data_IF_914324199075
#
_entry.id   IF_914324199075
#
_cell.length_a   1.000
_cell.length_b   1.000
_cell.length_c   1.000
_cell.angle_alpha   90.00
_cell.angle_beta   90.00
_cell.angle_gamma   90.00
#
_symmetry.space_group_name_H-M   'P 1'
#
loop_
_entity.id
_entity.type
_entity.pdbx_description
1 polymer ?
#
# COMPACT_ATOMS: atom_id res chain seq x y z
N UNK A 1 -33.41 -24.72 17.08
CA UNK A 1 -33.67 -23.61 18.04
C UNK A 1 -32.14 -22.82 17.77
N UNK A 2 -32.26 -22.04 16.70
CA UNK A 2 -30.82 -21.16 16.65
C UNK A 2 -29.65 -21.18 17.66
N UNK A 3 -28.62 -21.12 17.56
CA UNK A 3 -27.40 -21.20 19.59
C UNK A 3 -27.94 -19.66 19.92
N UNK A 4 -28.67 -18.90 19.10
CA UNK A 4 -29.19 -17.35 19.42
C UNK A 4 -30.17 -17.68 20.62
N UNK A 5 -30.93 -18.52 20.23
CA UNK A 5 -32.37 -18.23 21.21
C UNK A 5 -32.21 -19.56 22.56
N UNK A 6 -30.84 -19.74 22.82
CA UNK A 6 -30.93 -20.64 23.97
C UNK A 6 -30.94 -19.50 25.27
N UNK A 7 -32.05 -19.80 26.43
CA UNK A 7 -32.40 -19.28 27.01
C UNK A 7 -31.58 -19.43 27.80
N UNK A 8 -30.39 -20.27 28.81
CA UNK A 8 -29.36 -20.50 29.38
C UNK A 8 -27.93 -19.50 28.76
N UNK A 9 -28.22 -19.51 27.57
CA UNK A 9 -26.53 -18.65 27.10
C UNK A 9 -26.01 -18.03 28.21
N UNK A 10 -24.91 -17.55 28.32
CA UNK A 10 -23.90 -16.48 28.99
C UNK A 10 -23.97 -15.56 28.01
N UNK A 11 -24.03 -14.28 28.36
CA UNK A 11 -23.72 -12.66 27.47
C UNK A 11 -22.58 -12.91 26.23
N UNK A 12 -21.49 -13.74 26.61
CA UNK A 12 -20.26 -14.01 25.91
C UNK A 12 -20.73 -15.02 24.74
N UNK A 13 -21.52 -16.16 25.46
CA UNK A 13 -22.01 -17.01 24.54
C UNK A 13 -22.82 -16.73 23.11
N UNK A 14 -23.78 -15.30 23.82
CA UNK A 14 -24.59 -14.86 22.78
C UNK A 14 -23.51 -14.36 21.81
N UNK A 15 -22.87 -12.89 22.16
CA UNK A 15 -21.99 -12.40 21.36
C UNK A 15 -21.57 -13.20 20.82
N UNK A 16 -20.64 -14.42 20.97
CA UNK A 16 -20.13 -14.92 20.03
C UNK A 16 -20.38 -15.68 19.19
N UNK A 17 -21.68 -16.33 19.37
CA UNK A 17 -22.29 -16.50 18.10
C UNK A 17 -23.36 -15.22 17.12
N UNK A 18 -23.51 -14.25 17.52
CA UNK A 18 -23.62 -12.75 16.78
C UNK A 18 -22.24 -12.64 16.08
N UNK A 19 -21.37 -12.66 16.32
CA UNK A 19 -20.22 -12.48 15.51
C UNK A 19 -20.06 -13.62 14.38
N UNK A 20 -20.10 -14.87 14.58
CA UNK A 20 -20.08 -15.56 13.56
C UNK A 20 -21.52 -15.67 12.44
N UNK A 21 -22.99 -15.46 13.26
CA UNK A 21 -23.91 -15.34 12.14
C UNK A 21 -23.54 -14.01 11.56
N UNK A 22 -23.63 -13.04 11.90
CA UNK A 22 -22.62 -11.82 11.22
C UNK A 22 -21.93 -11.73 9.97
N UNK A 23 -21.22 -12.52 10.80
CA UNK A 23 -20.02 -12.67 9.29
C UNK A 23 -20.62 -13.29 8.07
N UNK A 24 -20.90 -14.59 8.78
CA UNK A 24 -21.70 -15.34 7.37
C UNK A 24 -22.94 -14.77 6.94
N UNK A 25 -23.77 -14.01 7.66
CA UNK A 25 -24.81 -13.52 7.01
C UNK A 25 -24.16 -12.23 5.60
N UNK A 26 -23.06 -11.24 5.93
CA UNK A 26 -22.73 -10.72 5.34
C UNK A 26 -21.95 -11.33 4.28
N UNK A 27 -20.87 -12.01 4.77
CA UNK A 27 -20.51 -12.97 2.92
C UNK A 27 -21.71 -13.51 2.39
N UNK A 28 -22.76 -14.09 2.56
CA UNK A 28 -24.07 -14.43 2.60
C UNK A 28 -24.66 -13.31 1.37
N UNK A 29 -24.40 -12.65 2.01
CA UNK A 29 -25.59 -10.90 0.91
C UNK A 29 -24.53 -10.29 0.22
N UNK A 30 -22.97 -10.75 0.04
CA UNK A 30 -22.36 -10.24 -0.75
C UNK A 30 -22.47 -11.05 -2.54
N UNK A 31 -22.73 -11.91 -2.08
CA UNK A 31 -22.85 -13.08 -3.35
C UNK A 31 -24.41 -13.13 -3.67
N UNK A 32 -25.49 -11.99 -3.19
CA UNK A 32 -26.67 -11.84 -3.83
C UNK A 32 -26.79 -10.34 -3.96
N UNK A 33 -26.30 -10.11 -3.25
CA UNK A 33 -26.04 -8.18 -3.59
C UNK A 33 -24.60 -7.42 -4.14
N UNK A 34 -24.36 -6.73 -4.85
CA UNK A 34 -23.02 -6.53 -5.01
C UNK A 34 -23.39 -4.23 -4.83
N UNK A 35 -22.63 -4.03 -4.90
CA UNK A 35 -22.55 -2.43 -4.71
C UNK A 35 -21.44 -2.31 -6.09
N UNK A 36 -22.42 -1.00 -6.87
CA UNK A 36 -21.97 -0.48 -8.28
C UNK A 36 -21.47 0.37 -8.23
N UNK A 37 -20.03 0.40 -8.25
CA UNK A 37 -18.78 1.34 -8.40
C UNK A 37 -17.92 1.66 -9.56
N UNK A 38 -16.76 2.40 -9.78
CA UNK A 38 -15.94 3.06 -10.89
C UNK A 38 -15.20 1.46 -11.67
N UNK A 39 -15.38 0.32 -10.72
CA UNK A 39 -15.10 -0.73 -11.03
C UNK A 39 -16.23 -1.50 -12.22
N UNK A 40 -17.82 -1.06 -11.53
CA UNK A 40 -18.62 -1.86 -12.34
C UNK A 40 -18.79 -2.39 -14.01
N UNK A 41 -17.78 -1.92 -14.67
CA UNK A 41 -17.76 -2.02 -16.21
C UNK A 41 -16.63 -3.33 -16.31
N UNK A 42 -15.66 -3.15 -15.64
CA UNK A 42 -14.50 -3.86 -15.53
C UNK A 42 -15.12 -5.81 -15.56
N UNK A 43 -15.07 -6.45 -16.33
CA UNK A 43 -15.39 -8.31 -16.78
C UNK A 43 -14.31 -8.91 -15.72
N UNK A 44 -13.80 -8.60 -14.88
CA UNK A 44 -13.03 -9.43 -13.66
C UNK A 44 -12.92 -8.88 -12.49
N UNK A 45 -13.23 -7.53 -12.54
CA UNK A 45 -13.31 -6.58 -11.36
C UNK A 45 -14.35 -5.92 -10.85
N UNK A 46 -15.76 -6.04 -11.39
CA UNK A 46 -16.82 -5.25 -11.07
C UNK A 46 -17.45 -5.48 -10.06
N UNK A 47 -17.13 -6.72 -8.83
CA UNK A 47 -17.85 -6.66 -7.56
C UNK A 47 -16.58 -6.56 -6.79
N UNK A 48 -15.11 -6.26 -6.98
CA UNK A 48 -13.88 -6.40 -6.06
C UNK A 48 -14.06 -5.54 -5.03
N UNK A 49 -14.75 -4.46 -5.09
CA UNK A 49 -14.80 -3.88 -3.86
C UNK A 49 -15.77 -3.73 -2.70
N UNK A 50 -17.04 -4.16 -3.48
CA UNK A 50 -17.59 -5.10 -2.35
C UNK A 50 -17.43 -5.88 -1.57
N UNK A 51 -16.85 -7.18 -2.44
CA UNK A 51 -16.10 -8.57 -2.00
C UNK A 51 -15.08 -7.56 -0.70
N UNK A 52 -14.09 -7.28 -1.26
CA UNK A 52 -13.08 -7.03 -0.69
C UNK A 52 -13.30 -6.33 0.78
N UNK A 53 -13.87 -5.36 0.78
CA UNK A 53 -14.69 -4.17 1.71
C UNK A 53 -15.55 -4.63 2.88
N UNK A 54 -16.66 -5.57 2.10
CA UNK A 54 -17.21 -6.29 3.38
C UNK A 54 -16.68 -7.86 3.45
N UNK A 55 -15.73 -8.24 3.18
CA UNK A 55 -15.02 -9.65 3.53
C UNK A 55 -13.99 -9.08 4.67
N UNK A 56 -13.19 -8.27 4.44
CA UNK A 56 -12.34 -7.86 5.81
C UNK A 56 -13.32 -7.69 7.18
N UNK A 57 -14.78 -7.06 6.82
CA UNK A 57 -15.62 -7.23 8.88
C UNK A 57 -16.37 -8.31 8.72
N UNK A 58 -16.32 -9.27 7.98
CA UNK A 58 -16.36 -10.64 7.77
C UNK A 58 -15.43 -11.72 8.60
N UNK A 59 -14.24 -11.79 8.05
CA UNK A 59 -13.39 -12.33 8.30
C UNK A 59 -12.65 -11.87 9.84
N UNK A 60 -12.93 -10.41 10.08
CA UNK A 60 -12.44 -10.24 11.72
C UNK A 60 -13.76 -10.47 12.43
N UNK A 61 -15.10 -10.49 12.61
CA UNK A 61 -15.52 -11.09 12.94
C UNK A 61 -15.54 -12.62 13.21
N UNK A 62 -15.51 -13.08 11.98
CA UNK A 62 -15.31 -14.92 12.05
C UNK A 62 -14.20 -15.66 12.82
N UNK A 63 -12.94 -14.85 12.84
CA UNK A 63 -11.99 -14.75 13.44
C UNK A 63 -11.87 -14.25 14.70
N UNK A 64 -12.35 -13.38 15.33
CA UNK A 64 -13.12 -13.11 16.93
C UNK A 64 -13.79 -14.09 17.48
N UNK A 65 -15.10 -14.86 16.70
CA UNK A 65 -15.94 -15.56 16.99
C UNK A 65 -15.45 -17.08 16.74
N UNK A 66 -14.89 -17.41 16.13
CA UNK A 66 -14.29 -18.80 15.87
C UNK A 66 -13.03 -19.30 17.10
N UNK A 67 -12.94 -18.10 17.33
CA UNK A 67 -11.07 -18.23 17.76
C UNK A 67 -12.01 -18.29 19.65
N UNK A 68 -12.78 -17.70 19.67
CA UNK A 68 -13.80 -17.72 21.05
C UNK A 68 -14.66 -18.85 21.64
N UNK A 69 -15.02 -19.39 20.13
CA UNK A 69 -15.85 -20.87 20.39
C UNK A 69 -15.05 -22.06 20.25
N UNK A 70 -13.91 -21.94 19.53
CA UNK A 70 -12.72 -23.16 18.69
C UNK A 70 -12.39 -23.94 20.00
N UNK A 71 -12.08 -23.51 21.58
CA UNK A 71 -12.11 -24.11 22.78
C UNK A 71 -13.01 -24.90 23.12
N UNK A 72 -14.30 -24.53 23.14
CA UNK A 72 -15.52 -24.94 23.75
C UNK A 72 -15.79 -25.76 22.68
N UNK A 73 -15.76 -25.96 21.50
CA UNK A 73 -15.83 -26.85 20.80
C UNK A 73 -15.20 -28.09 20.50
N UNK A 74 -13.97 -27.50 20.87
CA UNK A 74 -13.15 -28.83 20.47
C UNK A 74 -13.26 -29.84 22.19
N UNK A 75 -13.30 -29.28 23.70
CA UNK A 75 -13.77 -29.68 24.67
C UNK A 75 -14.94 -30.70 24.54
N UNK A 76 -15.88 -29.99 23.82
CA UNK A 76 -17.28 -31.07 23.27
C UNK A 76 -17.14 -32.19 22.75
N UNK A 77 -16.25 -32.34 21.90
CA UNK A 77 -15.65 -33.32 20.66
C UNK A 77 -14.63 -34.30 21.74
N UNK A 78 -14.02 -33.61 22.63
CA UNK A 78 -13.35 -34.47 22.67
C UNK A 78 -14.14 -35.92 24.23
N UNK A 79 -15.37 -35.53 24.70
CA UNK A 79 -16.36 -36.31 25.08
C UNK A 79 -17.38 -37.29 23.83
N UNK A 80 -16.88 -36.80 22.80
CA UNK A 80 -18.22 -38.06 21.57
C UNK A 80 -17.74 -39.07 22.04
N UNK A 81 -18.71 -40.04 22.01
CA UNK A 81 -18.81 -41.37 22.23
C UNK A 81 -17.82 -42.16 21.44
N UNK A 82 -18.25 -42.30 20.16
CA UNK A 82 -17.40 -42.46 18.56
C UNK A 82 -15.82 -41.93 18.68
N UNK A 83 -15.03 -42.55 18.83
CA UNK A 83 -13.74 -42.46 18.55
C UNK A 83 -13.31 -42.24 16.90
N UNK A 84 -14.39 -42.70 16.27
CA UNK A 84 -14.35 -42.79 14.74
C UNK A 84 -14.89 -41.00 14.58
N UNK A 85 -15.50 -40.91 14.94
CA UNK A 85 -16.00 -39.37 14.65
C UNK A 85 -15.55 -38.34 15.40
N UNK A 86 -14.55 -38.49 16.61
CA UNK A 86 -13.82 -37.43 17.28
C UNK A 86 -12.63 -37.08 16.44
N UNK A 87 -12.09 -38.80 15.76
CA UNK A 87 -11.50 -38.31 14.73
C UNK A 87 -11.24 -38.04 12.91
N UNK A 88 -12.16 -38.00 13.12
CA UNK A 88 -12.86 -37.75 11.59
C UNK A 88 -13.08 -35.99 11.65
N UNK A 89 -13.49 -35.61 12.82
CA UNK A 89 -13.46 -34.24 13.14
C UNK A 89 -12.01 -33.45 13.09
N UNK A 90 -11.24 -33.99 14.05
CA UNK A 90 -10.12 -33.92 14.54
C UNK A 90 -9.07 -33.60 12.97
N UNK A 91 -9.33 -34.59 12.33
CA UNK A 91 -8.33 -34.57 10.87
C UNK A 91 -8.79 -33.63 10.08
N UNK A 92 -10.61 -33.38 9.59
CA UNK A 92 -11.48 -32.24 8.98
C UNK A 92 -10.96 -30.74 9.84
N UNK A 93 -10.65 -30.54 10.71
CA UNK A 93 -10.40 -29.47 11.78
C UNK A 93 -8.71 -29.25 11.04
N UNK A 94 -7.91 -30.29 10.92
CA UNK A 94 -6.70 -30.25 10.90
C UNK A 94 -5.86 -29.89 9.43
N UNK A 95 -6.85 -30.75 8.38
CA UNK A 95 -6.62 -29.87 7.21
C UNK A 95 -7.08 -28.70 6.78
N UNK A 96 -8.33 -28.07 6.80
CA UNK A 96 -8.71 -26.98 7.04
C UNK A 96 -8.18 -25.77 7.23
N UNK A 97 -7.18 -26.29 8.51
CA UNK A 97 -6.21 -25.65 9.43
C UNK A 97 -5.05 -25.46 8.39
N UNK A 98 -4.26 -26.73 8.16
CA UNK A 98 -3.09 -26.79 7.11
C UNK A 98 -3.41 -25.76 5.99
N UNK A 99 -4.62 -26.42 5.10
CA UNK A 99 -5.14 -25.45 4.17
C UNK A 99 -4.91 -23.70 4.21
N UNK A 100 -5.40 -23.24 5.11
CA UNK A 100 -5.22 -21.91 5.32
C UNK A 100 -3.92 -21.16 5.47
N UNK A 101 -2.94 -22.08 6.22
CA UNK A 101 -1.62 -22.28 6.56
C UNK A 101 -0.84 -21.75 5.03
N UNK A 102 -1.42 -22.53 4.09
CA UNK A 102 -0.84 -22.61 2.83
C UNK A 102 -0.10 -21.28 1.93
N UNK A 103 -0.69 -20.15 2.16
CA UNK A 103 -0.54 -19.04 1.94
C UNK A 103 0.84 -18.79 2.40
N UNK A 104 0.55 -18.30 3.58
CA UNK A 104 1.64 -17.77 4.37
C UNK A 104 3.63 -18.92 3.73
N UNK A 105 3.73 -20.06 3.72
CA UNK A 105 4.53 -20.75 3.84
C UNK A 105 4.60 -21.21 2.40
N UNK A 106 4.03 -21.06 1.75
CA UNK A 106 4.02 -21.43 -0.11
C UNK A 106 4.18 -20.50 -0.93
N UNK A 107 2.98 -19.21 -1.01
CA UNK A 107 2.96 -18.26 -1.86
C UNK A 107 3.29 -17.15 -1.43
N UNK A 108 4.11 -16.85 0.08
CA UNK A 108 4.44 -15.53 0.36
C UNK A 108 6.02 -15.63 -0.49
N UNK A 109 6.64 -16.53 -0.20
CA UNK A 109 7.99 -16.88 -0.51
C UNK A 109 8.14 -16.64 -2.40
N UNK A 110 6.75 -17.48 -3.02
CA UNK A 110 6.97 -16.85 -4.32
C UNK A 110 6.47 -15.80 -5.09
N UNK A 111 5.58 -15.05 -4.45
CA UNK A 111 5.24 -13.66 -4.68
C UNK A 111 6.74 -12.65 -4.18
N UNK A 112 7.51 -13.04 -3.00
CA UNK A 112 8.90 -12.16 -2.99
C UNK A 112 9.92 -12.29 -4.05
N UNK A 113 9.68 -13.81 -4.42
CA UNK A 113 10.59 -14.06 -5.40
C UNK A 113 10.30 -13.19 -6.72
N UNK A 114 9.10 -12.98 -7.04
CA UNK A 114 8.68 -12.26 -8.09
C UNK A 114 8.87 -11.26 -8.30
N UNK A 115 8.20 -10.51 -6.75
CA UNK A 115 8.41 -9.31 -6.91
C UNK A 115 10.11 -8.75 -6.31
N UNK A 116 10.67 -9.28 -5.92
CA UNK A 116 12.18 -9.11 -5.92
C UNK A 116 13.00 -10.44 -5.84
N UNK A 117 13.32 -10.44 -7.00
CA UNK A 117 14.44 -11.21 -7.33
C UNK A 117 15.53 -11.40 -6.73
N UNK A 118 16.46 -12.47 -6.49
CA UNK A 118 17.81 -11.91 -6.32
C UNK A 118 18.32 -11.95 -4.62
N UNK A 119 18.75 -10.71 -4.11
CA UNK A 119 19.28 -10.68 -2.64
C UNK A 119 17.72 -10.50 -1.85
N UNK A 120 18.33 -11.22 -0.50
CA UNK A 120 17.54 -10.87 0.70
C UNK A 120 18.02 -10.19 1.99
N UNK A 121 16.75 -9.36 2.32
CA UNK A 121 17.30 -8.57 3.46
C UNK A 121 17.57 -9.25 4.41
N UNK A 122 18.03 -8.60 5.75
CA UNK A 122 18.64 -9.61 7.21
C UNK A 122 17.12 -10.62 7.70
N UNK A 123 17.09 -11.62 7.83
CA UNK A 123 15.90 -11.84 8.18
C UNK A 123 15.77 -11.58 10.12
N UNK A 124 14.69 -11.18 10.65
CA UNK A 124 14.42 -10.81 11.97
C UNK A 124 14.43 -9.21 12.05
N UNK A 125 15.10 -8.59 10.77
CA UNK A 125 14.75 -7.25 11.77
C UNK A 125 13.07 -6.51 11.58
N UNK A 126 13.27 -5.20 12.05
CA UNK A 126 12.09 -4.58 12.31
C UNK A 126 12.26 -3.73 11.61
N UNK A 127 13.52 -3.28 10.30
CA UNK A 127 13.68 -2.34 9.60
C UNK A 127 12.13 -2.86 8.25
N UNK A 128 11.77 -1.36 8.34
CA UNK A 128 10.76 -1.76 6.91
C UNK A 128 11.00 -1.21 5.62
N UNK A 129 12.39 -0.40 5.76
CA UNK A 129 13.34 -0.33 4.83
C UNK A 129 13.91 -1.34 4.38
N UNK A 130 14.34 -2.20 5.21
CA UNK A 130 15.66 -3.34 4.70
C UNK A 130 15.85 -4.01 3.41
N UNK A 131 14.12 -4.06 3.09
CA UNK A 131 14.32 -4.88 1.71
C UNK A 131 14.71 -3.86 0.36
N UNK A 132 15.08 -2.71 0.69
CA UNK A 132 15.44 -0.93 -0.25
C UNK A 132 16.99 -1.59 -0.39
N UNK A 133 17.93 -2.08 0.97
CA UNK A 133 19.22 -2.01 0.82
C UNK A 133 19.64 -2.80 -0.61
N UNK A 134 18.71 -4.23 -0.91
CA UNK A 134 19.23 -5.20 -1.80
C UNK A 134 17.94 -5.25 -2.88
N UNK A 135 17.27 -5.28 -2.81
CA UNK A 135 16.33 -5.11 -3.60
C UNK A 135 15.59 -4.43 -5.04
N UNK A 136 15.42 -4.94 -6.36
CA UNK A 136 15.66 -4.10 -7.62
C UNK A 136 14.09 -4.85 -8.17
N UNK A 137 13.81 -4.15 -8.96
CA UNK A 137 12.47 -4.77 -9.50
C UNK A 137 12.25 -3.87 -10.91
N UNK A 138 11.83 -4.46 -12.04
CA UNK A 138 11.50 -3.70 -13.11
C UNK A 138 10.65 -2.56 -13.53
N UNK A 139 10.38 -1.83 -14.05
CA UNK A 139 9.28 -1.02 -14.37
C UNK A 139 9.60 0.46 -14.84
N UNK A 140 8.80 1.43 -15.72
CA UNK A 140 8.10 0.69 -16.61
C UNK A 140 9.08 -0.49 -17.88
N UNK A 141 8.73 -1.61 -18.61
CA UNK A 141 9.19 -2.11 -19.11
C UNK A 141 10.56 -2.71 -18.65
N UNK A 142 11.59 -2.45 -19.50
CA UNK A 142 12.81 -3.45 -18.78
C UNK A 142 13.76 -2.10 -18.28
N UNK A 143 12.96 -1.08 -17.50
CA UNK A 143 13.57 -0.28 -17.07
C UNK A 143 14.14 -0.71 -15.13
N UNK A 144 15.11 -0.87 -15.06
CA UNK A 144 15.69 -1.88 -13.76
C UNK A 144 15.71 -0.95 -12.81
N UNK A 145 14.68 -0.43 -11.69
CA UNK A 145 14.95 -0.07 -11.03
C UNK A 145 15.38 -0.40 -9.28
N UNK A 146 16.94 -0.15 -9.23
CA UNK A 146 17.25 -0.35 -8.12
C UNK A 146 17.30 0.45 -6.99
N UNK A 147 16.63 -0.12 -5.36
CA UNK A 147 15.93 0.13 -4.62
C UNK A 147 16.99 0.75 -3.46
N UNK A 148 18.42 0.75 -3.62
CA UNK A 148 19.40 0.89 -2.64
C UNK A 148 19.38 2.85 -2.65
N UNK A 149 19.81 3.12 -4.16
CA UNK A 149 19.56 4.54 -4.36
C UNK A 149 18.95 4.89 -3.87
N UNK A 150 17.50 4.93 -3.49
CA UNK A 150 16.07 5.34 -3.30
C UNK A 150 16.19 5.17 -1.34
N UNK A 151 16.77 4.02 -1.12
CA UNK A 151 16.95 3.50 0.49
C UNK A 151 17.74 4.56 1.05
N UNK A 152 18.96 5.06 0.66
CA UNK A 152 20.05 6.46 0.83
C UNK A 152 19.30 7.64 0.80
N UNK A 153 18.67 8.15 -0.37
CA UNK A 153 18.16 9.32 -0.32
C UNK A 153 16.96 9.80 0.54
N UNK A 154 15.58 8.25 1.12
CA UNK A 154 15.00 8.77 1.95
C UNK A 154 15.57 8.64 3.20
N UNK A 155 17.03 8.14 3.83
CA UNK A 155 17.30 8.10 4.96
C UNK A 155 18.21 9.08 5.15
N UNK A 156 18.63 10.08 4.24
CA UNK A 156 19.00 11.51 4.32
C UNK A 156 17.74 12.61 4.54
N UNK A 157 16.87 12.60 4.01
CA UNK A 157 15.51 12.92 3.98
C UNK A 157 14.61 13.04 5.51
N UNK A 158 15.04 11.74 6.21
CA UNK A 158 14.34 11.14 7.64
C UNK A 158 15.54 12.00 8.51
N UNK A 159 16.73 11.98 8.11
CA UNK A 159 17.93 12.57 9.28
C UNK A 159 17.64 14.33 8.83
N UNK A 160 17.81 14.95 7.99
CA UNK A 160 17.79 15.97 7.78
C UNK A 160 16.92 16.96 7.33
N UNK A 161 15.95 16.57 6.77
CA UNK A 161 14.33 17.53 6.74
C UNK A 161 13.93 17.43 7.95
N UNK A 162 13.02 18.63 8.34
CA UNK A 162 12.43 18.87 9.47
C UNK A 162 11.22 19.19 9.15
N UNK A 163 9.37 19.40 9.74
CA UNK A 163 8.75 19.79 9.66
C UNK A 163 8.20 18.97 8.23
N UNK A 164 6.73 19.68 8.02
CA UNK A 164 6.42 18.96 6.65
C UNK A 164 6.42 19.76 5.32
N UNK A 165 7.22 20.15 5.02
CA UNK A 165 8.19 20.89 3.24
C UNK A 165 7.42 19.99 2.53
N UNK A 166 6.80 20.12 1.46
CA UNK A 166 6.19 19.84 0.10
C UNK A 166 7.31 18.85 -0.81
N UNK A 167 7.68 17.83 -0.80
CA UNK A 167 8.25 16.76 -1.68
C UNK A 167 7.64 16.54 -2.97
N UNK A 168 7.83 17.11 -4.09
CA UNK A 168 7.90 16.74 -5.65
C UNK A 168 8.40 15.61 -5.68
N UNK A 169 7.39 14.42 -5.98
CA UNK A 169 8.36 13.37 -6.63
C UNK A 169 7.18 12.69 -7.94
N UNK A 170 7.69 11.50 -8.50
CA UNK A 170 6.71 11.55 -9.53
C UNK A 170 5.20 10.92 -9.01
N UNK A 171 4.03 11.53 -9.38
CA UNK A 171 2.65 11.21 -9.00
C UNK A 171 2.21 9.64 -9.96
N UNK A 172 2.67 8.73 -9.52
CA UNK A 172 2.74 7.48 -9.80
C UNK A 172 1.97 6.50 -8.63
N UNK A 173 1.08 5.42 -9.34
CA UNK A 173 0.49 4.05 -8.33
C UNK A 173 1.74 3.74 -7.40
N UNK A 174 1.52 2.63 -6.64
CA UNK A 174 2.39 2.31 -5.27
C UNK A 174 2.26 1.01 -5.99
N UNK A 175 1.34 0.24 -6.41
CA UNK A 175 1.62 -1.35 -6.20
C UNK A 175 2.48 -1.84 -7.27
N UNK A 176 2.53 -1.68 -8.47
CA UNK A 176 3.65 -2.79 -9.37
C UNK A 176 4.85 -1.18 -9.76
N UNK A 177 4.51 0.16 -9.66
CA UNK A 177 5.69 1.63 -9.85
C UNK A 177 5.91 1.31 -8.70
N UNK A 178 5.78 1.58 -7.50
CA UNK A 178 6.56 1.72 -6.27
C UNK A 178 6.81 3.21 -6.55
N UNK A 179 5.59 4.08 -6.83
CA UNK A 179 5.48 5.31 -6.66
C UNK A 179 4.84 6.16 -5.47
N UNK A 180 5.43 7.03 -4.94
CA UNK A 180 5.11 7.85 -3.88
C UNK A 180 5.97 7.48 -2.97
N UNK A 181 6.87 6.40 -2.99
CA UNK A 181 7.91 6.15 -2.10
C UNK A 181 8.45 7.00 -0.81
N UNK A 182 8.86 8.16 -1.79
CA UNK A 182 9.28 8.99 -1.34
C UNK A 182 8.59 10.09 0.52
N UNK A 183 7.51 10.00 -0.19
CA UNK A 183 6.23 10.70 1.06
C UNK A 183 6.06 9.15 1.74
N UNK A 184 5.51 8.58 1.45
CA UNK A 184 5.19 7.37 2.08
C UNK A 184 6.37 6.68 3.45
N UNK A 185 7.42 6.75 3.40
CA UNK A 185 8.47 6.41 3.88
C UNK A 185 8.99 7.57 5.16
N UNK A 186 9.07 8.94 4.59
CA UNK A 186 9.48 10.34 4.93
C UNK A 186 8.21 10.84 5.89
N UNK A 187 6.61 10.91 6.12
CA UNK A 187 5.62 11.25 5.98
C UNK A 187 5.78 13.03 5.40
N UNK A 188 6.74 13.39 4.85
CA UNK A 188 5.96 14.26 3.87
C UNK A 188 5.12 14.58 2.86
N UNK A 189 4.86 15.70 2.74
CA UNK A 189 3.67 15.74 1.78
C UNK A 189 3.99 15.67 0.41
N UNK A 190 2.96 15.09 -0.58
CA UNK A 190 3.82 15.38 -2.05
C UNK A 190 2.60 15.96 -2.43
N UNK A 191 2.73 16.35 -4.28
CA UNK A 191 1.40 16.83 -5.07
C UNK A 191 0.63 16.44 -5.05
N UNK A 192 0.57 14.92 -5.55
CA UNK A 192 -0.54 14.40 -5.85
C UNK A 192 -0.45 12.91 -5.53
N UNK A 193 -1.37 12.11 -4.50
CA UNK A 193 -1.50 10.75 -3.79
C UNK A 193 -2.34 9.44 -4.70
N UNK A 194 -1.55 8.54 -5.02
CA UNK A 194 -2.82 7.38 -5.51
C UNK A 194 -4.23 7.39 -5.25
N UNK A 195 -4.56 7.73 -4.15
CA UNK A 195 -6.03 7.48 -3.53
C UNK A 195 -7.12 8.37 -3.80
N UNK A 196 -6.46 10.12 -4.07
CA UNK A 196 -7.08 11.15 -4.13
C UNK A 196 -8.62 10.95 -5.37
N UNK A 197 -8.60 10.11 -6.36
CA UNK A 197 -9.51 10.00 -6.72
C UNK A 197 -10.54 9.40 -6.22
N UNK A 198 -10.63 8.06 -5.18
CA UNK A 198 -11.74 7.83 -3.97
C UNK A 198 -11.54 9.20 -3.22
N UNK A 199 -10.99 9.88 -2.72
CA UNK A 199 -11.90 10.78 -1.93
C UNK A 199 -12.28 12.52 -2.56
N UNK A 200 -11.85 12.76 -3.82
CA UNK A 200 -11.90 13.85 -4.02
C UNK A 200 -12.97 13.64 -5.65
N UNK A 201 -13.21 14.87 -6.18
CA UNK A 201 -13.97 14.79 -7.59
C UNK A 201 -12.96 14.69 -8.88
N UNK A 202 -13.36 13.61 -9.60
CA UNK A 202 -12.16 13.67 -10.76
C UNK A 202 -11.47 14.87 -11.25
N UNK A 203 -12.29 16.27 -11.60
CA UNK A 203 -11.73 17.68 -11.77
C UNK A 203 -10.50 17.63 -11.33
N UNK A 204 -11.02 17.69 -10.03
CA UNK A 204 -9.73 17.90 -8.78
C UNK A 204 -8.69 17.47 -9.10
N UNK A 205 -8.41 16.13 -9.29
CA UNK A 205 -7.39 15.43 -8.75
C UNK A 205 -6.63 15.40 -10.21
N UNK A 206 -7.69 14.79 -11.26
CA UNK A 206 -7.25 15.55 -13.08
C UNK A 206 -6.46 16.98 -13.27
N UNK A 207 -6.76 17.92 -12.69
CA UNK A 207 -5.65 19.26 -12.65
C UNK A 207 -4.82 19.02 -11.94
N UNK A 208 -4.54 18.70 -11.17
CA UNK A 208 -3.55 18.24 -10.07
C UNK A 208 -2.74 17.65 -10.69
N UNK A 209 -2.98 16.38 -11.43
CA UNK A 209 -1.97 15.81 -12.44
C UNK A 209 -1.54 16.08 -13.32
N UNK A 210 -2.18 17.02 -14.11
CA UNK A 210 -1.80 17.85 -15.23
C UNK A 210 -0.86 18.86 -14.68
N UNK A 211 -0.72 19.51 -13.20
CA UNK A 211 0.19 20.59 -12.84
C UNK A 211 1.27 19.73 -12.29
N UNK A 212 1.50 18.31 -11.99
CA UNK A 212 2.28 17.61 -11.95
C UNK A 212 3.01 17.00 -12.74
N UNK A 213 2.08 17.01 -14.05
CA UNK A 213 2.82 16.57 -15.59
C UNK A 213 3.71 17.75 -15.84
N UNK A 214 3.24 18.59 -15.94
CA UNK A 214 3.78 20.17 -16.29
C UNK A 214 5.06 20.20 -16.11
N UNK A 215 4.89 20.40 -14.15
CA UNK A 215 6.27 21.17 -13.17
C UNK A 215 7.08 19.89 -13.74
N UNK A 216 6.93 18.48 -14.33
CA UNK A 216 8.36 17.80 -14.56
C UNK A 216 9.18 17.84 -16.06
N UNK A 217 7.66 18.15 -17.03
CA UNK A 217 7.75 18.03 -18.42
C UNK A 217 8.50 19.50 -18.72
N UNK A 218 8.35 20.60 -18.42
CA UNK A 218 7.94 22.09 -18.91
C UNK A 218 9.62 22.18 -19.39
N UNK A 219 9.99 22.54 -20.40
CA UNK A 219 11.80 23.09 -20.29
C UNK A 219 11.77 24.70 -20.07
N UNK A 220 10.70 25.61 -19.83
CA UNK A 220 10.35 26.79 -19.14
C UNK A 220 10.67 26.77 -17.63
N UNK A 221 11.70 27.71 -17.37
CA UNK A 221 12.23 27.71 -16.14
C UNK A 221 10.93 28.65 -14.79
N UNK A 222 10.88 29.89 -15.83
CA UNK A 222 9.92 30.67 -15.25
C UNK A 222 8.70 30.14 -14.96
N UNK A 223 8.27 29.02 -15.88
CA UNK A 223 6.98 28.43 -15.48
C UNK A 223 7.11 27.09 -14.66
N UNK A 224 8.09 26.69 -14.25
CA UNK A 224 8.99 25.43 -13.02
C UNK A 224 9.20 26.75 -11.79
N UNK A 225 9.17 27.69 -12.18
CA UNK A 225 9.08 28.58 -10.98
C UNK A 225 7.58 29.27 -9.88
N UNK A 226 6.73 29.02 -11.04
CA UNK A 226 5.66 29.49 -10.96
C UNK A 226 4.93 28.11 -10.38
N UNK A 227 5.06 27.02 -10.98
CA UNK A 227 4.27 25.73 -10.51
C UNK A 227 4.98 25.58 -8.68
N UNK A 228 6.57 25.51 -9.00
CA UNK A 228 6.60 25.82 -7.68
C UNK A 228 6.34 26.61 -6.47
N UNK A 229 6.02 27.70 -6.54
CA UNK A 229 5.29 28.46 -6.16
C UNK A 229 3.78 28.33 -5.56
N UNK A 230 3.32 27.77 -6.77
CA UNK A 230 1.75 27.70 -6.30
C UNK A 230 1.28 26.28 -5.92
N UNK A 231 2.57 25.36 -6.31
CA UNK A 231 2.36 24.20 -5.10
C UNK A 231 3.39 23.95 -4.35
N UNK A 232 3.96 24.54 -4.10
CA UNK A 232 4.82 24.85 -2.41
C UNK A 232 5.75 24.37 -2.70
N UNK A 233 6.05 24.15 -3.38
CA UNK A 233 7.44 23.15 -3.35
C UNK A 233 8.75 23.19 -2.46
N UNK A 234 8.94 22.38 -1.77
CA UNK A 234 10.22 22.79 -1.16
C UNK A 234 11.32 21.73 -1.09
N UNK A 235 11.12 20.33 -1.47
CA UNK A 235 12.28 20.05 -2.12
C UNK A 235 11.49 19.23 -3.36
N UNK A 236 12.45 18.82 -4.38
CA UNK A 236 12.21 18.44 -5.79
C UNK A 236 13.34 17.12 -5.50
N UNK A 237 12.67 15.54 -5.77
CA UNK A 237 13.28 14.27 -5.74
C UNK A 237 13.45 14.02 -7.20
N UNK A 238 14.48 13.34 -7.99
CA UNK A 238 14.88 12.73 -9.15
C UNK A 238 15.90 11.63 -8.83
N UNK A 239 14.80 10.42 -9.43
CA UNK A 239 15.55 9.31 -9.10
C UNK A 239 15.17 8.77 -10.37
N UNK A 240 15.42 7.54 -10.46
CA UNK A 240 14.74 6.63 -11.38
C UNK A 240 13.59 6.49 -12.05
N UNK A 241 12.87 6.49 -10.86
CA UNK A 241 11.40 6.77 -11.56
C UNK A 241 10.90 7.82 -12.08
N UNK A 242 11.69 8.92 -11.88
CA UNK A 242 11.51 10.00 -12.39
C UNK A 242 11.50 10.36 -13.94
N UNK A 243 13.01 9.62 -14.08
CA UNK A 243 13.56 9.38 -14.99
C UNK A 243 13.18 8.76 -16.07
N UNK A 244 12.29 7.99 -15.62
CA UNK A 244 11.89 6.42 -16.43
C UNK A 244 10.48 7.25 -17.01
N UNK A 245 9.76 8.09 -16.48
CA UNK A 245 7.93 8.40 -17.02
C UNK A 245 8.54 9.92 -17.29
N UNK A 246 8.96 10.93 -17.18
CA UNK A 246 9.15 11.91 -17.39
C UNK A 246 10.35 12.62 -18.48
N UNK A 247 10.09 13.45 -19.23
CA UNK A 247 10.93 13.91 -20.56
C UNK A 247 12.31 14.17 -19.84
N UNK A 248 13.82 13.89 -20.42
CA UNK A 248 14.75 14.21 -20.21
C UNK A 248 14.98 15.59 -20.87
N UNK A 249 14.59 16.33 -21.44
CA UNK A 249 14.53 17.82 -21.21
C UNK A 249 13.99 18.64 -20.86
N UNK A 250 12.47 18.15 -19.85
CA UNK A 250 11.89 18.82 -18.72
C UNK A 250 12.61 18.44 -17.24
N UNK A 251 13.52 17.37 -17.27
CA UNK A 251 14.39 17.50 -16.39
C UNK A 251 15.33 17.73 -16.49
N UNK A 252 16.14 17.79 -17.10
CA UNK A 252 17.58 19.16 -17.44
C UNK A 252 17.36 20.69 -16.98
N UNK A 253 16.44 20.67 -16.60
CA UNK A 253 15.87 22.18 -16.44
C UNK A 253 16.21 22.87 -14.75
N UNK A 254 16.16 21.19 -13.84
CA UNK A 254 16.66 21.07 -12.91
C UNK A 254 18.09 21.75 -12.39
N UNK A 255 19.02 21.17 -13.33
CA UNK A 255 20.31 21.73 -13.29
C UNK A 255 20.51 23.04 -13.76
N UNK A 256 19.84 23.66 -14.30
CA UNK A 256 19.87 24.93 -14.98
C UNK A 256 19.77 25.53 -13.63
N UNK A 257 18.38 25.48 -13.03
CA UNK A 257 17.87 26.39 -11.74
C UNK A 257 18.81 25.95 -10.97
N UNK A 258 19.39 24.97 -10.42
CA UNK A 258 20.55 24.87 -9.79
C UNK A 258 21.59 25.67 -9.53
N UNK A 259 22.08 25.93 -10.87
CA UNK A 259 23.62 26.28 -11.44
C UNK A 259 22.91 28.27 -11.56
N UNK A 260 21.83 28.65 -11.29
CA UNK A 260 20.71 29.82 -11.50
C UNK A 260 20.89 30.28 -9.96
N UNK A 261 21.15 29.23 -9.20
CA UNK A 261 20.74 29.46 -7.54
C UNK A 261 19.67 29.56 -6.86
N UNK A 262 18.58 29.36 -7.86
CA UNK A 262 17.25 29.01 -7.92
C UNK A 262 16.90 27.83 -6.85
N UNK A 263 17.63 26.55 -7.18
CA UNK A 263 17.39 25.51 -6.39
C UNK A 263 19.26 24.87 -5.65
N UNK A 264 19.19 24.11 -4.77
CA UNK A 264 20.01 23.99 -4.27
C UNK A 264 20.24 22.49 -4.18
N UNK A 265 21.41 21.62 -4.71
CA UNK A 265 21.58 20.47 -4.66
C UNK A 265 22.09 20.11 -3.11
N UNK A 266 21.34 19.25 -2.27
CA UNK A 266 21.33 18.65 -0.92
C UNK A 266 21.36 17.63 -0.68
N UNK A 267 20.86 16.51 -1.66
CA UNK A 267 21.61 15.30 -1.73
C UNK A 267 21.87 14.21 -3.44
N UNK A 268 23.10 13.52 -3.57
CA UNK A 268 23.25 13.43 -4.69
C UNK A 268 23.85 11.96 -4.13
N UNK A 269 23.45 10.85 -5.22
CA UNK A 269 24.28 9.64 -5.00
C UNK A 269 24.09 9.21 -7.16
N UNK A 270 24.73 7.61 -7.12
CA UNK A 270 24.56 7.56 -8.57
C UNK A 270 23.43 7.88 -9.14
N UNK A 271 21.76 7.69 -8.42
CA UNK A 271 21.07 7.53 -9.12
C UNK A 271 19.76 8.45 -8.82
N UNK A 272 19.72 9.15 -7.59
CA UNK A 272 19.20 10.33 -7.03
C UNK A 272 19.61 11.48 -7.09
N UNK A 273 18.70 12.23 -7.29
CA UNK A 273 19.84 13.74 -7.00
C UNK A 273 18.59 14.47 -5.99
N UNK A 274 18.43 15.10 -5.04
CA UNK A 274 17.59 16.03 -4.12
C UNK A 274 18.04 17.42 -4.20
N UNK A 275 16.74 18.19 -4.87
CA UNK A 275 16.84 19.99 -4.32
C UNK A 275 16.23 19.97 -3.30
N UNK A 276 16.24 21.43 -2.75
CA UNK A 276 15.81 22.10 -1.70
C UNK A 276 15.35 23.60 -2.55
N UNK A 277 14.72 23.83 -2.72
CA UNK A 277 13.87 25.27 -3.47
C UNK A 277 14.51 26.51 -2.37
N UNK A 278 15.33 27.65 -2.93
CA UNK A 278 15.78 28.75 -2.19
C UNK A 278 14.98 29.54 -2.74
N UNK A 279 14.78 30.66 -1.88
CA UNK A 279 14.08 31.93 -2.29
C UNK A 279 12.59 32.01 -1.88
N UNK A 280 12.44 30.54 -1.36
CA UNK A 280 10.55 30.53 -0.76
C UNK A 280 10.21 30.96 0.81
N UNK A 281 10.21 32.80 1.19
CA UNK A 281 9.94 32.74 2.57
C UNK A 281 8.62 32.32 1.81
N UNK A 282 8.18 31.11 2.77
CA UNK A 282 6.97 30.60 2.78
C UNK A 282 6.65 31.23 4.32
N UNK A 283 5.78 32.61 4.29
CA UNK A 283 4.72 33.34 5.20
C UNK A 283 3.63 32.30 5.24
#
# INVERSE_FOLDING_TARGET
VLLLARRAASPGELFTCLLILAGLLVMAGCEIFYLKDHLAGDRVWWRMNTVFKFYIQAWVMLGLGTGAALPRLWARVRVWRSAAWRRAWKGAFALLLLSSLVYPFVYTPVRVRDRFPGARPPIGTLDGMAFMSVGSYTWPEDNLIELKYDYQAIRWLLANVRGTPVVAEAALPYYREGGLRVATYTGLPTLLGAHQSEQRYAWQVGQRDGQVREFFNTTDIARALQLVRELRISYIYIGQLERAVYDPAGLAKFDRMAAEGSLEVVFENERVRIYRVRGLTMD
#
